data_IF_696633166877
#
_entry.id   IF_696633166877
#
_cell.length_a   1.000
_cell.length_b   1.000
_cell.length_c   1.000
_cell.angle_alpha   90.00
_cell.angle_beta   90.00
_cell.angle_gamma   90.00
#
_symmetry.space_group_name_H-M   'P 1'
#
loop_
_entity.id
_entity.type
_entity.pdbx_description
1 polymer ?
#
# COMPACT_ATOMS: atom_id res chain seq x y z
N UNK A 1 -0.16 -20.05 -0.42
CA UNK A 1 -0.72 -18.47 -0.09
C UNK A 1 -0.13 -17.67 -0.90
N UNK A 2 -0.22 -16.93 -2.24
CA UNK A 2 0.15 -16.32 -3.08
C UNK A 2 0.20 -14.82 -2.60
N UNK A 3 1.58 -14.68 -2.01
CA UNK A 3 1.80 -13.36 -1.08
C UNK A 3 1.95 -12.24 -2.33
N UNK A 4 1.53 -11.01 -2.21
CA UNK A 4 1.76 -9.97 -2.90
C UNK A 4 3.32 -9.37 -2.90
N UNK A 5 4.41 -9.73 -3.16
CA UNK A 5 5.56 -9.25 -2.52
C UNK A 5 6.20 -8.31 -3.60
N UNK A 6 6.32 -7.18 -3.11
CA UNK A 6 7.64 -6.33 -3.40
C UNK A 6 8.91 -6.33 -3.15
N UNK A 7 10.12 -6.48 -4.31
CA UNK A 7 10.83 -6.14 -4.08
C UNK A 7 12.18 -5.46 -4.94
N UNK A 8 12.49 -4.13 -3.93
CA UNK A 8 13.28 -3.60 -4.32
C UNK A 8 14.13 -3.14 -5.66
N UNK A 9 14.30 -4.28 -5.68
CA UNK A 9 15.41 -4.61 -7.06
C UNK A 9 14.57 -5.05 -8.23
N UNK A 10 13.38 -4.76 -8.16
CA UNK A 10 12.34 -5.09 -9.69
C UNK A 10 11.47 -4.33 -10.01
N UNK A 11 11.71 -3.81 -11.41
CA UNK A 11 9.91 -3.37 -11.85
C UNK A 11 8.58 -3.78 -11.15
N UNK A 12 7.61 -3.22 -10.55
CA UNK A 12 6.34 -3.89 -10.33
C UNK A 12 5.31 -2.56 -10.27
N UNK A 13 4.55 -3.30 -10.78
CA UNK A 13 3.00 -2.52 -10.87
C UNK A 13 1.57 -2.76 -9.84
N UNK A 14 0.88 -1.92 -9.34
CA UNK A 14 -0.30 -2.43 -8.24
C UNK A 14 -1.23 -1.69 -8.85
N UNK A 15 -2.55 -1.90 -8.90
CA UNK A 15 -3.75 -1.03 -9.33
C UNK A 15 -4.77 -1.33 -8.16
N UNK A 16 -5.17 -0.58 -7.22
CA UNK A 16 -6.33 -0.77 -6.20
C UNK A 16 -7.38 -0.29 -6.84
N UNK A 17 -8.37 -1.14 -7.21
CA UNK A 17 -9.85 -0.56 -7.53
C UNK A 17 -10.45 -0.69 -6.38
N UNK A 18 -11.40 0.58 -6.00
CA UNK A 18 -12.45 0.78 -4.86
C UNK A 18 -13.27 1.52 -5.33
N UNK A 19 -14.21 1.89 -4.41
CA UNK A 19 -15.41 2.81 -3.85
C UNK A 19 -15.10 3.42 -2.47
N UNK A 20 -15.68 4.98 -2.42
CA UNK A 20 -15.39 5.41 -1.49
C UNK A 20 -17.38 6.39 -1.62
N UNK A 21 -17.87 5.52 -0.41
CA UNK A 21 -19.17 6.03 0.02
C UNK A 21 -19.43 6.54 0.77
N UNK A 22 -20.31 7.67 1.40
CA UNK A 22 -20.86 8.90 2.32
C UNK A 22 -22.62 8.08 2.55
N UNK A 23 -22.24 7.83 3.37
CA UNK A 23 -23.35 7.21 4.10
C UNK A 23 -24.84 8.66 5.11
N UNK A 24 -23.69 9.53 5.45
CA UNK A 24 -23.98 10.04 6.30
C UNK A 24 -23.81 11.76 5.47
N UNK A 25 -22.87 11.59 4.06
CA UNK A 25 -23.23 12.82 3.66
C UNK A 25 -21.45 13.08 5.00
N UNK A 26 -20.76 13.67 3.75
CA UNK A 26 -18.97 14.05 4.02
C UNK A 26 -18.27 12.97 4.51
N UNK A 27 -17.19 13.09 4.68
CA UNK A 27 -16.00 11.72 4.83
C UNK A 27 -14.84 12.47 5.10
N UNK A 28 -13.99 11.58 6.26
CA UNK A 28 -12.89 11.49 6.03
C UNK A 28 -12.50 10.06 6.90
N UNK A 29 -11.04 9.71 6.90
CA UNK A 29 -10.06 10.50 6.91
C UNK A 29 -9.76 9.86 5.41
N UNK A 30 -9.92 8.44 4.74
CA UNK A 30 -9.59 7.86 3.83
C UNK A 30 -8.58 6.54 3.95
N UNK A 31 -7.96 6.16 3.04
CA UNK A 31 -7.25 5.31 2.82
C UNK A 31 -5.81 4.73 2.24
N UNK A 32 -5.28 4.07 2.33
CA UNK A 32 -3.58 3.88 1.99
C UNK A 32 -3.80 2.46 1.54
N UNK A 33 -2.52 2.19 0.49
CA UNK A 33 -2.11 1.24 0.02
C UNK A 33 -0.60 1.39 0.83
N UNK A 34 -0.34 0.20 1.59
CA UNK A 34 0.18 -0.13 2.42
C UNK A 34 1.68 -1.04 2.31
N UNK A 35 2.57 -0.75 2.29
CA UNK A 35 3.80 -2.10 2.41
C UNK A 35 4.69 -2.13 3.42
N UNK A 36 4.64 -3.12 4.32
CA UNK A 36 5.82 -3.63 4.91
C UNK A 36 6.37 -4.91 5.36
N UNK A 37 7.61 -4.74 5.69
CA UNK A 37 8.99 -6.30 5.48
C UNK A 37 8.20 -7.13 6.93
N UNK A 38 7.32 -6.43 7.66
CA UNK A 38 7.11 -7.31 9.00
C UNK A 38 5.99 -6.89 10.01
N UNK A 39 4.85 -7.37 9.99
CA UNK A 39 3.93 -6.78 10.92
C UNK A 39 2.37 -7.59 10.43
N UNK A 40 1.77 -7.28 11.19
CA UNK A 40 0.11 -7.77 11.38
C UNK A 40 -0.44 -6.33 12.12
N UNK A 41 0.24 -5.20 12.65
CA UNK A 41 -0.31 -4.23 12.69
C UNK A 41 -0.59 -2.85 11.20
N UNK A 42 -1.92 -2.55 11.79
CA UNK A 42 -2.66 -1.21 10.63
C UNK A 42 -1.75 0.24 11.59
N UNK A 43 -1.76 0.07 10.13
CA UNK A 43 -1.77 2.05 10.68
C UNK A 43 -2.66 2.58 12.43
N UNK A 44 -2.04 3.20 13.11
CA UNK A 44 -3.20 3.85 14.25
C UNK A 44 -4.33 4.33 13.78
N UNK A 45 -5.67 4.26 14.47
CA UNK A 45 -6.67 5.07 13.98
C UNK A 45 -6.50 6.64 14.97
N UNK A 46 -5.53 7.35 13.95
CA UNK A 46 -5.35 8.68 14.93
C UNK A 46 -5.43 9.70 13.62
N UNK A 47 -5.99 11.00 14.27
CA UNK A 47 -5.67 12.01 12.98
C UNK A 47 -4.93 11.92 12.27
N UNK A 48 -4.66 12.00 11.10
CA UNK A 48 -3.58 12.40 10.29
C UNK A 48 -3.44 10.76 9.57
N UNK A 49 -2.77 10.81 8.54
CA UNK A 49 -2.20 9.75 7.99
C UNK A 49 -0.91 9.81 8.51
N UNK A 50 -0.33 9.69 9.69
CA UNK A 50 0.92 9.87 10.13
C UNK A 50 1.36 8.10 10.66
N UNK A 51 2.43 8.02 9.42
CA UNK A 51 2.89 6.23 9.66
C UNK A 51 3.33 6.08 10.52
N UNK A 52 4.32 7.68 11.34
CA UNK A 52 5.49 8.04 12.14
C UNK A 52 4.81 7.69 14.01
N UNK A 53 3.59 8.01 14.02
CA UNK A 53 2.86 8.35 15.78
C UNK A 53 1.58 7.56 16.07
N UNK A 54 2.24 6.07 15.36
CA UNK A 54 1.73 4.96 16.29
C UNK A 54 2.49 3.81 15.58
N UNK A 55 2.24 2.62 16.84
CA UNK A 55 3.02 1.33 17.15
C UNK A 55 2.33 0.55 15.71
N UNK A 56 2.37 1.09 14.07
CA UNK A 56 1.22 0.03 13.16
C UNK A 56 2.25 -0.50 12.39
N UNK A 57 3.02 0.31 11.40
CA UNK A 57 3.81 -0.28 10.41
C UNK A 57 4.98 -0.74 10.39
N UNK A 58 5.65 -0.98 11.79
CA UNK A 58 7.06 -1.19 12.14
C UNK A 58 7.77 -0.19 12.11
N UNK A 59 9.11 -0.61 11.82
CA UNK A 59 10.19 0.31 10.96
C UNK A 59 10.16 0.56 9.76
N UNK A 60 9.66 -0.36 8.60
CA UNK A 60 10.47 -0.45 7.57
C UNK A 60 8.43 -0.32 6.71
N UNK A 61 8.49 0.54 6.12
CA UNK A 61 7.37 0.94 5.62
C UNK A 61 7.36 1.80 4.27
N UNK A 62 6.39 1.73 3.45
CA UNK A 62 5.86 2.70 2.27
C UNK A 62 4.45 3.04 2.49
N UNK A 63 3.74 3.63 2.21
CA UNK A 63 2.25 4.67 1.98
C UNK A 63 1.97 5.04 1.13
N UNK A 64 0.53 5.23 0.48
CA UNK A 64 0.82 5.86 -0.14
C UNK A 64 -0.87 6.15 -0.11
N UNK A 65 -1.08 6.84 0.84
CA UNK A 65 -2.45 7.68 0.69
C UNK A 65 -3.19 8.37 -0.21
N UNK A 66 -4.53 7.96 0.26
CA UNK A 66 -5.40 8.86 -0.38
C UNK A 66 -6.26 9.74 0.63
N UNK A 67 -6.08 10.99 0.53
CA UNK A 67 -6.32 11.23 1.52
C UNK A 67 -7.58 12.11 1.25
N UNK A 68 -8.42 12.25 1.92
CA UNK A 68 -10.15 12.07 1.40
C UNK A 68 -10.48 13.74 2.47
N UNK A 69 -10.19 14.14 3.31
CA UNK A 69 -10.12 14.75 4.18
C UNK A 69 -9.39 16.17 4.30
N UNK A 70 -9.61 17.70 3.93
CA UNK A 70 -8.80 18.66 4.21
C UNK A 70 -9.09 18.91 5.51
N UNK A 71 -7.08 18.78 6.51
CA UNK A 71 -6.63 18.88 7.75
C UNK A 71 -6.66 21.02 8.20
N UNK A 72 -7.40 21.39 8.51
CA UNK A 72 -7.36 22.54 9.03
C UNK A 72 -6.12 23.19 9.80
N UNK A 73 -5.37 22.05 10.39
CA UNK A 73 -3.76 21.98 11.02
C UNK A 73 -2.86 20.82 10.59
N UNK A 74 -1.81 20.86 10.11
CA UNK A 74 -0.84 19.52 9.87
C UNK A 74 0.15 20.36 10.24
N UNK A 75 1.61 19.19 10.62
CA UNK A 75 2.69 19.34 10.33
C UNK A 75 3.16 20.47 9.45
N UNK A 76 3.41 21.24 9.49
CA UNK A 76 4.31 22.73 8.23
C UNK A 76 4.36 22.06 7.35
N UNK A 77 3.69 20.94 6.42
CA UNK A 77 3.70 20.54 5.22
C UNK A 77 2.32 20.72 4.42
N UNK A 78 1.81 20.97 3.27
CA UNK A 78 0.63 21.52 2.33
C UNK A 78 -0.46 20.37 2.86
N UNK A 79 -0.53 19.57 3.16
CA UNK A 79 -1.76 18.83 3.99
C UNK A 79 -2.97 19.78 4.62
N UNK A 80 -2.47 21.21 4.76
CA UNK A 80 -3.29 22.26 5.75
C UNK A 80 -4.66 22.32 4.32
N UNK A 81 -4.54 22.18 2.99
CA UNK A 81 -6.11 22.79 2.65
C UNK A 81 -6.53 22.00 1.48
N UNK A 82 -6.14 20.87 1.18
CA UNK A 82 -6.53 19.76 -0.27
C UNK A 82 -6.50 18.02 0.05
N UNK A 83 -7.28 17.98 -0.51
CA UNK A 83 -7.28 16.33 -0.85
C UNK A 83 -5.95 15.72 -1.79
N UNK A 84 -5.26 14.80 -1.13
CA UNK A 84 -4.22 14.51 -2.40
C UNK A 84 -3.63 12.93 -2.30
N UNK A 85 -2.94 12.70 -3.24
CA UNK A 85 -1.94 11.95 -2.65
C UNK A 85 -0.90 11.94 -2.01
N UNK A 86 -0.45 11.26 -1.37
CA UNK A 86 0.54 11.44 -0.29
C UNK A 86 1.51 9.99 -0.41
N UNK A 87 2.63 10.56 -0.72
CA UNK A 87 3.53 9.26 -0.56
C UNK A 87 4.37 9.35 0.85
N UNK A 88 4.51 8.39 1.76
CA UNK A 88 5.27 8.03 3.40
C UNK A 88 6.33 6.95 2.77
N UNK A 89 7.36 7.69 3.35
CA UNK A 89 8.29 6.43 3.92
C UNK A 89 8.98 5.65 5.15
N UNK A 90 9.83 5.24 5.40
CA UNK A 90 10.18 5.01 6.70
C UNK A 90 12.07 5.98 7.07
N UNK A 91 11.76 6.08 5.95
CA UNK A 91 13.22 6.57 6.04
C UNK A 91 13.12 8.56 6.60
N UNK A 92 11.97 8.77 5.59
CA UNK A 92 12.23 10.15 5.74
C UNK A 92 10.83 10.71 6.93
N UNK A 93 10.19 9.50 7.77
CA UNK A 93 10.10 10.00 8.88
C UNK A 93 8.30 10.37 8.71
N UNK A 94 8.03 11.69 9.36
CA UNK A 94 6.72 11.87 9.48
C UNK A 94 6.24 13.04 7.82
N UNK A 95 7.00 13.40 7.72
CA UNK A 95 6.55 13.91 6.54
C UNK A 95 6.73 13.31 5.12
N UNK A 96 5.85 13.18 4.11
CA UNK A 96 5.35 12.76 2.73
C UNK A 96 6.93 13.01 1.84
N UNK A 97 7.51 11.72 1.34
CA UNK A 97 8.29 12.51 0.47
C UNK A 97 8.00 13.05 -0.61
N UNK A 98 6.54 12.59 -0.85
CA UNK A 98 5.54 13.34 -2.27
C UNK A 98 4.49 13.46 -1.75
N UNK A 99 3.78 14.92 -2.06
CA UNK A 99 2.62 14.65 -2.47
C UNK A 99 2.12 16.00 -3.41
N UNK A 100 0.85 15.30 -4.17
CA UNK A 100 0.17 15.71 -5.17
C UNK A 100 -1.39 16.30 -4.55
N UNK A 101 -1.61 17.45 -4.74
CA UNK A 101 -3.33 17.36 -4.74
C UNK A 101 -4.08 16.83 -5.62
N UNK A 102 -5.13 16.21 -5.36
CA UNK A 102 -6.46 15.81 -6.20
C UNK A 102 -7.35 17.43 -6.55
N UNK A 103 -6.89 17.77 -7.51
CA UNK A 103 -7.87 19.31 -8.12
C UNK A 103 -8.91 18.93 -8.60
N UNK A 104 -9.52 18.70 -7.10
CA UNK A 104 -11.67 19.00 -6.85
C UNK A 104 -11.58 20.37 -6.99
N UNK A 105 -12.65 20.58 -7.99
CA UNK A 105 -13.24 21.87 -8.31
C UNK A 105 -13.72 22.42 -6.80
N UNK A 106 -14.42 24.13 -6.62
CA UNK A 106 -14.85 24.33 -5.98
C UNK A 106 -15.83 23.76 -5.75
N UNK A 107 -16.27 23.33 -4.24
CA UNK A 107 -17.21 22.09 -3.44
C UNK A 107 -17.71 20.67 -4.41
N UNK A 108 -16.06 20.51 -4.95
CA UNK A 108 -15.88 18.83 -5.41
C UNK A 108 -14.88 18.19 -4.41
N UNK A 109 -14.37 18.73 -3.23
CA UNK A 109 -13.45 17.91 -2.66
C UNK A 109 -14.29 16.55 -2.72
N UNK A 110 -13.55 15.78 -2.04
CA UNK A 110 -13.66 14.80 -1.96
C UNK A 110 -14.39 14.18 -0.69
N UNK A 111 -14.28 14.90 0.52
CA UNK A 111 -14.73 15.38 1.82
C UNK A 111 -16.45 15.48 1.61
N UNK A 112 -16.22 16.91 0.26
CA UNK A 112 -17.97 17.40 0.21
C UNK A 112 -18.97 16.30 -0.53
N UNK A 113 -19.41 15.54 -0.10
CA UNK A 113 -20.30 14.73 -0.59
C UNK A 113 -21.61 14.48 -0.12
N UNK A 114 -23.04 14.85 -0.96
CA UNK A 114 -23.96 14.16 -0.60
C UNK A 114 -24.26 13.08 0.52
N UNK A 115 -25.78 12.89 1.55
CA UNK A 115 -25.78 11.89 1.84
C UNK A 115 -25.91 10.82 0.73
N UNK A 116 -25.77 9.34 0.19
CA UNK A 116 -26.07 8.68 -0.35
C UNK A 116 -25.03 8.68 -1.03
N UNK A 117 -23.65 9.24 -1.19
CA UNK A 117 -23.33 9.91 -3.06
C UNK A 117 -22.21 8.46 -2.62
N UNK A 118 -21.43 8.30 -4.01
CA UNK A 118 -19.78 7.41 -3.93
C UNK A 118 -19.50 8.04 -4.83
N UNK A 119 -18.43 7.27 -5.01
CA UNK A 119 -17.32 6.86 -6.43
C UNK A 119 -16.53 5.70 -6.72
N UNK A 120 -15.85 5.66 -7.38
CA UNK A 120 -15.10 4.56 -7.78
C UNK A 120 -13.92 5.18 -8.16
N UNK A 121 -12.62 4.58 -7.97
CA UNK A 121 -11.44 5.22 -8.24
C UNK A 121 -10.33 3.86 -8.62
N UNK A 122 -9.31 4.85 -8.86
CA UNK A 122 -8.39 3.48 -8.74
C UNK A 122 -7.23 4.40 -8.52
N UNK A 123 -6.42 3.81 -7.47
CA UNK A 123 -5.23 3.90 -7.25
C UNK A 123 -4.08 2.97 -8.52
N UNK A 124 -3.08 3.84 -8.90
CA UNK A 124 -2.15 2.85 -9.76
C UNK A 124 -0.47 3.35 -8.84
N UNK A 125 0.01 2.27 -8.81
CA UNK A 125 1.52 2.75 -8.52
C UNK A 125 2.24 1.78 -9.40
N UNK A 126 3.44 2.39 -9.78
CA UNK A 126 4.14 1.45 -10.73
C UNK A 126 5.39 2.27 -9.82
N UNK A 127 6.42 1.31 -9.87
CA UNK A 127 8.26 1.65 -9.43
C UNK A 127 8.99 1.10 -9.90
N UNK A 128 10.51 1.75 -10.62
CA UNK A 128 11.19 1.59 -11.56
C UNK A 128 12.55 1.69 -10.86
N UNK A 129 12.54 -0.06 -11.00
CA UNK A 129 14.41 0.06 -9.53
C UNK A 129 15.26 0.32 -10.32
N UNK A 130 15.11 0.51 -11.34
CA UNK A 130 16.47 1.23 -11.99
C UNK A 130 16.69 2.34 -11.63
N UNK A 131 16.05 3.59 -11.76
CA UNK A 131 16.11 4.48 -11.13
C UNK A 131 15.29 5.25 -9.14
N UNK A 132 14.82 4.52 -8.66
CA UNK A 132 14.25 3.86 -7.79
C UNK A 132 13.05 4.94 -8.09
N UNK A 133 11.99 4.88 -8.96
CA UNK A 133 10.71 6.14 -9.29
C UNK A 133 9.92 5.12 -8.77
N UNK A 134 8.79 6.00 -7.59
CA UNK A 134 7.66 5.59 -7.53
C UNK A 134 6.84 6.45 -8.55
N UNK A 135 5.97 6.05 -8.84
CA UNK A 135 4.71 6.72 -9.50
C UNK A 135 3.61 6.08 -9.23
N UNK A 136 2.59 7.20 -8.48
CA UNK A 136 1.28 6.99 -8.12
C UNK A 136 0.17 7.95 -8.56
N UNK A 137 -0.70 6.86 -8.87
CA UNK A 137 -1.84 7.90 -9.97
C UNK A 137 -2.97 7.82 -9.31
N UNK A 138 -4.03 8.92 -9.48
CA UNK A 138 -5.07 8.50 -9.04
C UNK A 138 -6.30 8.64 -10.12
N UNK A 139 -7.55 8.02 -10.16
CA UNK A 139 -8.16 8.17 -10.84
C UNK A 139 -9.70 8.07 -10.43
N UNK A 140 -10.49 8.51 -11.13
CA UNK A 140 -11.75 8.56 -10.52
C UNK A 140 -13.19 8.60 -11.82
N UNK A 141 -13.77 7.64 -11.91
CA UNK A 141 -14.56 7.20 -12.94
C UNK A 141 -13.90 7.35 -14.25
N UNK A 142 -12.74 7.15 -14.36
CA UNK A 142 -11.89 6.48 -15.63
C UNK A 142 -10.90 7.86 -15.87
N UNK A 143 -10.90 8.74 -15.38
CA UNK A 143 -10.55 10.32 -15.60
C UNK A 143 -9.07 10.45 -14.86
N UNK A 144 -8.29 10.75 -14.86
CA UNK A 144 -6.83 11.29 -14.31
C UNK A 144 -7.31 12.23 -13.48
N UNK A 145 -6.86 12.20 -12.07
CA UNK A 145 -7.34 13.80 -11.60
C UNK A 145 -5.45 14.10 -11.01
N UNK A 146 -4.73 12.92 -10.31
CA UNK A 146 -3.65 13.28 -9.57
C UNK A 146 -2.44 12.73 -10.19
N UNK A 147 -1.45 13.33 -10.40
CA UNK A 147 0.44 12.12 -10.44
C UNK A 147 0.97 12.19 -10.05
N UNK A 148 1.91 11.96 -8.39
CA UNK A 148 2.87 11.93 -7.68
C UNK A 148 3.68 11.04 -8.30
N UNK A 149 4.78 11.80 -8.90
CA UNK A 149 6.43 10.97 -8.82
C UNK A 149 7.46 11.21 -7.98
N UNK A 150 8.15 10.19 -7.46
CA UNK A 150 8.88 10.45 -6.19
C UNK A 150 10.22 9.81 -6.76
N UNK A 151 11.37 10.16 -5.91
CA UNK A 151 12.29 8.86 -6.19
C UNK A 151 12.43 8.30 -4.49
N UNK A 152 12.43 7.49 -4.61
CA UNK A 152 12.32 6.19 -3.54
C UNK A 152 13.03 5.11 -3.51
N UNK A 153 14.05 5.35 -2.52
CA UNK A 153 15.04 3.90 -2.28
C UNK A 153 14.90 3.02 -1.45
N UNK A 154 13.91 2.09 -2.33
CA UNK A 154 13.25 0.91 -1.51
C UNK A 154 14.11 0.16 -0.88
N UNK A 155 15.55 0.12 -1.17
CA UNK A 155 16.54 -0.88 -0.84
C UNK A 155 16.91 -0.25 -0.02
N UNK A 156 16.82 0.88 0.61
CA UNK A 156 16.89 1.54 1.95
C UNK A 156 15.87 1.40 2.84
N UNK A 157 14.87 1.35 2.37
CA UNK A 157 13.58 0.95 3.28
C UNK A 157 13.26 -0.36 3.40
N UNK A 158 13.63 -1.52 3.00
CA UNK A 158 13.29 -2.42 2.84
C UNK A 158 13.91 -3.72 2.55
N UNK A 159 15.70 -3.30 2.45
CA UNK A 159 16.53 -4.16 2.29
C UNK A 159 16.52 -4.94 0.67
N UNK A 160 16.96 -6.45 1.10
CA UNK A 160 16.78 -7.30 -0.38
C UNK A 160 15.89 -8.07 0.25
N UNK A 161 15.04 -8.11 1.22
CA UNK A 161 13.91 -9.14 1.27
C UNK A 161 12.34 -8.52 1.03
N UNK A 162 12.39 -7.30 0.68
CA UNK A 162 11.49 -6.69 0.24
C UNK A 162 10.04 -6.62 1.21
N UNK A 163 8.89 -6.13 0.46
CA UNK A 163 7.96 -5.81 1.80
C UNK A 163 6.65 -6.45 1.18
N UNK A 164 5.54 -7.04 1.71
CA UNK A 164 4.17 -7.55 1.86
C UNK A 164 3.18 -6.30 1.16
N UNK A 165 2.37 -6.32 0.16
CA UNK A 165 0.99 -5.34 0.00
C UNK A 165 -0.21 -5.53 0.57
N UNK A 166 -0.37 -4.10 1.32
CA UNK A 166 -1.92 -4.74 1.59
C UNK A 166 -3.18 -3.11 1.88
N UNK A 167 -3.77 -2.82 2.28
CA UNK A 167 -4.62 -1.53 2.69
C UNK A 167 -4.73 -1.37 3.85
N UNK A 168 -4.71 0.02 3.94
CA UNK A 168 -5.41 0.35 5.58
C UNK A 168 -6.01 1.44 4.75
N UNK A 169 -7.71 1.66 6.32
CA UNK A 169 -8.07 2.46 6.06
C UNK A 169 -8.75 3.39 7.70
N UNK A 170 -8.97 4.25 7.07
CA UNK A 170 -9.53 4.88 8.68
C UNK A 170 -10.43 5.84 8.35
N UNK A 171 -11.20 5.87 9.04
CA UNK A 171 -12.54 6.86 9.28
C UNK A 171 -12.37 7.99 10.62
N UNK A 172 -12.45 9.21 10.50
CA UNK A 172 -11.71 9.98 11.76
C UNK A 172 -13.06 11.10 12.02
N UNK A 173 -13.30 12.46 11.46
CA UNK A 173 -14.00 13.13 11.91
C UNK A 173 -15.68 13.02 11.39
N UNK A 174 -15.92 12.51 10.34
CA UNK A 174 -16.40 12.23 9.45
C UNK A 174 -16.55 10.81 9.30
N UNK A 175 -18.03 10.18 8.54
CA UNK A 175 -18.14 8.86 8.18
C UNK A 175 -17.64 8.76 7.13
N UNK A 176 -17.34 7.85 6.40
CA UNK A 176 -17.08 7.37 5.05
C UNK A 176 -16.65 6.08 4.93
N UNK A 177 -17.52 5.12 3.59
CA UNK A 177 -16.60 3.26 4.34
C UNK A 177 -16.00 3.22 2.69
N UNK A 178 -14.80 2.55 3.00
CA UNK A 178 -13.78 2.10 1.91
C UNK A 178 -13.84 0.82 1.34
N UNK A 179 -13.97 0.52 0.43
CA UNK A 179 -14.29 -0.71 -0.32
C UNK A 179 -13.70 -1.05 -1.10
N UNK A 180 -12.70 -1.88 -0.79
CA UNK A 180 -11.35 -2.50 -1.86
C UNK A 180 -12.15 -3.51 -2.19
N UNK A 181 -12.47 -3.12 -4.21
CA UNK A 181 -13.19 -4.00 -4.87
C UNK A 181 -11.85 -4.87 -5.82
N UNK A 182 -11.32 -4.76 -6.20
CA UNK A 182 -10.18 -5.57 -6.23
C UNK A 182 -8.81 -4.56 -6.08
N UNK A 183 -7.66 -5.94 -6.12
CA UNK A 183 -6.46 -5.08 -5.35
C UNK A 183 -5.49 -6.31 -7.09
N UNK A 184 -4.81 -5.57 -8.08
CA UNK A 184 -4.05 -6.06 -8.51
C UNK A 184 -2.70 -6.06 -8.55
N UNK A 185 -1.85 -6.96 -8.94
CA UNK A 185 -0.47 -6.99 -8.76
C UNK A 185 0.62 -7.47 -10.06
N UNK A 186 1.68 -6.66 -10.18
CA UNK A 186 2.46 -7.66 -11.56
C UNK A 186 3.61 -6.93 -11.26
N UNK A 187 4.72 -8.12 -10.76
CA UNK A 187 5.50 -8.10 -10.08
C UNK A 187 6.58 -9.58 -9.72
N UNK A 188 7.69 -9.51 -9.60
CA UNK A 188 8.18 -10.77 -9.01
C UNK A 188 7.44 -11.08 -8.24
N UNK A 189 6.54 -12.54 -8.51
CA UNK A 189 6.27 -13.22 -7.40
C UNK A 189 7.43 -14.24 -6.76
N UNK A 190 7.87 -14.22 -5.57
CA UNK A 190 8.23 -15.16 -4.49
C UNK A 190 7.30 -16.12 -4.35
N UNK A 191 7.25 -17.03 -5.24
CA UNK A 191 6.67 -18.28 -4.69
C UNK A 191 7.71 -18.84 -3.79
N UNK A 192 6.81 -19.22 -2.30
CA UNK A 192 7.97 -19.93 -1.63
C UNK A 192 8.64 -20.87 -2.14
N UNK A 193 9.46 -21.31 -3.10
CA UNK A 193 9.87 -22.66 -3.47
C UNK A 193 9.38 -24.11 -2.82
N UNK A 194 8.92 -24.64 -2.68
CA UNK A 194 8.10 -25.67 -2.06
C UNK A 194 9.43 -26.72 -1.64
N UNK A 195 10.00 -25.72 0.00
CA UNK A 195 10.68 -26.30 0.81
C UNK A 195 9.98 -27.92 1.21
N UNK A 196 8.73 -28.37 1.42
CA UNK A 196 7.96 -29.33 0.69
C UNK A 196 8.32 -30.40 -0.09
N UNK A 197 8.60 -29.85 -1.64
CA UNK A 197 9.70 -30.63 -2.80
C UNK A 197 10.97 -31.02 -2.24
N UNK A 198 11.63 -30.01 -2.06
CA UNK A 198 13.16 -30.07 -0.98
C UNK A 198 12.94 -31.53 0.41
N UNK A 199 11.98 -31.10 0.96
CA UNK A 199 11.58 -32.17 2.12
C UNK A 199 11.35 -33.66 1.75
N UNK A 200 10.54 -33.66 0.52
CA UNK A 200 9.54 -34.55 0.07
C UNK A 200 11.10 -35.65 -0.90
N UNK A 201 11.93 -34.64 -1.33
CA UNK A 201 13.12 -35.42 -2.24
C UNK A 201 14.21 -36.15 -1.55
N UNK A 202 14.04 -35.05 -0.26
CA UNK A 202 15.25 -36.07 0.86
C UNK A 202 14.88 -37.14 1.72
N UNK A 203 13.31 -37.35 2.19
CA UNK A 203 12.64 -38.24 2.76
C UNK A 203 12.22 -39.42 1.71
N UNK A 204 12.59 -39.31 0.79
CA UNK A 204 12.35 -40.50 -0.84
C UNK A 204 13.80 -40.53 -0.49
N UNK A 205 15.02 -40.11 -0.47
CA UNK A 205 15.83 -40.57 -0.88
C UNK A 205 16.59 -41.35 0.53
N UNK A 206 16.34 -41.07 1.52
CA UNK A 206 16.18 -41.77 2.61
C UNK A 206 15.82 -42.97 3.04
N UNK A 207 14.33 -43.12 1.94
CA UNK A 207 13.59 -44.10 2.45
C UNK A 207 14.69 -45.46 1.43
N UNK A 208 15.07 -44.76 0.05
CA UNK A 208 15.44 -45.59 -1.23
C UNK A 208 16.66 -45.82 -0.82
N UNK A 209 17.64 -45.42 0.34
CA UNK A 209 18.93 -45.35 0.45
C UNK A 209 19.00 -46.78 1.69
N UNK A 210 17.54 -46.58 2.83
CA UNK A 210 17.18 -47.68 4.05
C UNK A 210 16.82 -48.85 3.12
N UNK A 211 16.01 -49.32 2.40
CA UNK A 211 15.54 -50.05 1.11
C UNK A 211 16.57 -50.59 0.69
N UNK A 212 17.45 -50.33 0.18
CA UNK A 212 18.96 -50.86 -0.42
C UNK A 212 19.51 -51.52 0.53
N UNK A 213 20.19 -51.20 1.80
CA UNK A 213 20.46 -51.54 2.82
C UNK A 213 20.14 -52.66 3.37
N UNK A 214 19.06 -53.33 3.58
CA UNK A 214 18.16 -53.98 3.80
C UNK A 214 17.84 -55.20 2.93
N UNK A 215 18.27 -54.99 1.79
CA UNK A 215 18.54 -55.84 0.59
C UNK A 215 20.22 -56.75 0.42
N UNK A 216 20.82 -55.88 1.01
CA UNK A 216 22.14 -56.32 1.07
C UNK A 216 22.82 -56.99 2.32
N UNK A 217 21.97 -57.00 3.06
CA UNK A 217 22.11 -58.17 4.33
C UNK A 217 21.60 -59.17 4.70
#
# INVERSE_FOLDING_TARGET
>A
MNTMQVLPQNDWSATLHGQISYPGGSGADGMALIFQTYGTAALQNKYWFDPTNGTGLGSSFLAINLDTFKNSSGPSTPDSYTNAIQVFDSVSGSNPVGQTEIPTGAGQDLENAGSGDSFTFDLLVDYVASTNTLISQFKRGGSLYATDTQTVDLGSVFGTSGAYMGFWAGSGASAENHDVLTLSFTGSQVVPEPSTCALFALGLGALATRRRNRQAA
#
